data_IF_264464260569
#
_entry.id   IF_264464260569
#
_cell.length_a   1.000
_cell.length_b   1.000
_cell.length_c   1.000
_cell.angle_alpha   90.00
_cell.angle_beta   90.00
_cell.angle_gamma   90.00
#
_symmetry.space_group_name_H-M   'P 1'
#
loop_
_entity.id
_entity.type
_entity.pdbx_description
1 polymer ?
#
# COMPACT_ATOMS: atom_id res chain seq x y z
N UNK A 1 11.20 -8.48 -0.87
CA UNK A 1 10.64 -9.47 -0.32
C UNK A 1 9.39 -9.16 -0.48
N UNK A 2 8.77 -10.79 -0.26
CA UNK A 2 7.08 -10.10 -0.49
C UNK A 2 6.42 -10.42 0.70
N UNK A 3 5.42 -9.29 0.62
CA UNK A 3 4.14 -9.64 1.65
C UNK A 3 2.59 -9.44 1.37
N UNK A 4 1.74 -10.16 1.74
CA UNK A 4 0.57 -10.12 1.80
C UNK A 4 0.22 -8.79 1.73
N UNK A 5 -0.91 -8.33 0.69
CA UNK A 5 -1.55 -7.18 0.72
C UNK A 5 -2.49 -6.84 1.84
N UNK A 6 -3.04 -8.12 2.30
CA UNK A 6 -3.82 -8.06 3.65
C UNK A 6 -2.98 -7.84 4.77
N UNK A 7 -1.76 -8.02 5.03
CA UNK A 7 -0.68 -7.85 6.34
C UNK A 7 -0.52 -6.55 6.13
N UNK A 8 -0.60 -5.64 5.18
CA UNK A 8 -0.19 -4.39 5.05
C UNK A 8 -1.30 -3.35 4.37
N UNK A 9 -2.25 -3.71 4.17
CA UNK A 9 -3.24 -2.86 3.87
C UNK A 9 -4.46 -3.30 5.03
N UNK A 10 -5.80 -2.97 5.32
CA UNK A 10 -6.87 -3.13 5.63
C UNK A 10 -8.47 -2.31 5.15
N UNK A 11 -9.13 -3.42 5.30
CA UNK A 11 -10.37 -2.08 4.83
C UNK A 11 -11.12 -1.62 5.72
N UNK A 12 -10.90 0.08 5.09
CA UNK A 12 -11.70 0.70 5.88
C UNK A 12 -13.05 1.22 5.77
N UNK A 13 -14.13 0.87 5.42
CA UNK A 13 -15.49 1.39 5.05
C UNK A 13 -15.51 0.67 3.42
N UNK A 14 -15.52 1.97 2.52
CA UNK A 14 -15.32 1.97 1.09
C UNK A 14 -13.69 2.13 0.53
N UNK A 15 -13.20 2.17 1.70
CA UNK A 15 -11.00 2.81 1.55
C UNK A 15 -10.68 1.32 1.95
N UNK A 16 -9.48 1.57 1.36
CA UNK A 16 -8.12 0.85 2.25
C UNK A 16 -6.93 1.64 3.10
N UNK A 17 -6.91 1.26 3.91
CA UNK A 17 -5.78 1.89 5.10
C UNK A 17 -4.70 1.37 5.32
N UNK A 18 -3.49 1.54 5.29
CA UNK A 18 -2.42 1.06 5.49
C UNK A 18 -2.45 1.05 7.11
N UNK A 19 -1.70 -0.57 7.79
CA UNK A 19 -1.52 -0.57 9.08
C UNK A 19 -0.21 0.01 9.37
N UNK A 20 0.67 0.20 8.75
CA UNK A 20 2.11 0.30 8.69
C UNK A 20 2.47 1.80 7.81
N UNK A 21 3.81 2.72 8.16
CA UNK A 21 3.64 3.37 7.20
C UNK A 21 4.78 2.87 6.19
N UNK A 22 3.99 3.02 5.04
CA UNK A 22 4.55 3.10 3.55
C UNK A 22 4.60 4.18 2.76
N UNK A 23 6.13 3.21 1.50
CA UNK A 23 6.42 4.41 0.56
C UNK A 23 6.20 3.85 -0.38
N UNK A 24 5.34 4.19 -1.18
CA UNK A 24 4.96 3.61 -2.64
C UNK A 24 5.77 5.08 -3.81
N UNK A 25 6.50 4.22 -4.51
CA UNK A 25 6.96 5.15 -5.27
C UNK A 25 7.60 6.58 -4.93
N UNK A 26 8.30 6.41 -3.53
CA UNK A 26 8.69 7.89 -3.18
C UNK A 26 8.00 8.88 -2.26
N UNK A 27 6.52 8.30 -2.36
CA UNK A 27 5.14 8.67 -1.39
C UNK A 27 5.26 8.18 -0.10
N UNK A 28 5.10 8.93 0.87
CA UNK A 28 5.54 8.56 2.26
C UNK A 28 4.13 8.57 2.59
N UNK A 29 2.86 7.54 3.00
CA UNK A 29 1.65 7.39 3.73
C UNK A 29 1.97 6.71 4.88
N UNK A 30 1.14 7.44 5.89
CA UNK A 30 0.90 6.82 7.25
C UNK A 30 0.03 5.54 7.57
N UNK A 31 0.25 5.22 8.54
CA UNK A 31 -1.19 4.52 9.04
C UNK A 31 -2.63 5.34 9.27
N UNK A 32 -3.42 4.55 9.03
CA UNK A 32 -4.82 5.71 8.46
C UNK A 32 -4.90 6.35 7.26
N UNK A 33 -4.34 6.32 6.46
CA UNK A 33 -4.14 7.25 5.09
C UNK A 33 -5.51 6.67 4.50
N UNK A 34 -6.41 6.64 3.71
CA UNK A 34 -7.34 6.22 3.14
C UNK A 34 -7.34 6.35 1.94
N UNK A 35 -7.10 5.12 0.79
CA UNK A 35 -7.38 5.09 -0.01
C UNK A 35 -8.59 4.62 -0.31
N UNK A 36 -9.19 5.42 -1.61
CA UNK A 36 -10.88 5.07 -1.97
C UNK A 36 -10.43 5.01 -3.63
N UNK A 37 -11.19 3.91 -3.83
CA UNK A 37 -10.67 3.89 -5.70
C UNK A 37 -11.35 4.91 -6.48
N UNK A 38 -10.61 4.97 -7.60
CA UNK A 38 -9.91 6.40 -8.25
C UNK A 38 -9.22 7.33 -7.90
N UNK A 39 -8.85 7.55 -6.68
CA UNK A 39 -7.73 8.44 -5.94
C UNK A 39 -6.09 7.66 -6.34
N UNK A 40 -5.84 8.05 -7.99
CA UNK A 40 -4.33 8.08 -8.15
C UNK A 40 -3.04 8.81 -7.77
N UNK A 41 -2.37 8.27 -7.16
CA UNK A 41 -1.13 8.49 -6.93
C UNK A 41 0.16 8.19 -7.79
N UNK A 42 0.68 9.15 -8.30
CA UNK A 42 1.65 8.94 -9.49
C UNK A 42 1.13 7.96 -10.84
N UNK A 43 0.29 8.02 -10.94
CA UNK A 43 -0.09 6.96 -11.74
C UNK A 43 -0.80 5.71 -11.01
N UNK A 44 -0.73 5.53 -9.92
CA UNK A 44 -1.67 4.31 -9.46
C UNK A 44 -2.34 4.90 -8.45
N UNK A 45 -3.15 3.48 -8.83
CA UNK A 45 -4.74 3.33 -8.06
C UNK A 45 -4.17 1.91 -6.77
N UNK A 46 -4.10 2.34 -5.47
CA UNK A 46 -3.88 0.84 -4.73
C UNK A 46 -4.65 0.10 -4.78
N UNK A 47 -6.29 0.11 -5.08
CA UNK A 47 -7.64 -0.74 -5.33
C UNK A 47 -7.27 -1.54 -6.13
N UNK A 48 -6.72 -0.95 -7.21
CA UNK A 48 -6.42 -1.84 -8.59
C UNK A 48 -5.21 -2.93 -7.77
N UNK A 49 -5.02 -3.02 -6.87
CA UNK A 49 -3.92 -3.84 -6.42
C UNK A 49 -4.66 -5.07 -5.21
N UNK A 50 -5.60 -4.48 -4.99
CA UNK A 50 -6.39 -5.17 -3.90
C UNK A 50 -6.25 -6.54 -3.89
N UNK A 51 -5.13 -7.50 -2.66
CA UNK A 51 -5.34 -8.39 -2.60
C UNK A 51 -4.02 -9.43 -3.40
N UNK A 52 -3.35 -8.96 -4.23
CA UNK A 52 -1.95 -8.96 -5.09
C UNK A 52 -0.69 -8.79 -3.49
N UNK A 53 0.15 -9.79 -4.49
CA UNK A 53 1.41 -9.43 -3.08
C UNK A 53 2.32 -8.72 -3.47
N UNK A 54 3.06 -7.69 -2.57
CA UNK A 54 3.89 -6.35 -2.32
C UNK A 54 5.04 -6.60 -2.19
N UNK A 55 5.61 -6.48 -2.68
CA UNK A 55 6.90 -6.14 -3.00
C UNK A 55 7.54 -4.71 -2.46
N UNK A 56 8.15 -5.25 -1.61
CA UNK A 56 9.34 -4.16 -1.14
C UNK A 56 10.69 -4.40 -0.44
N UNK A 57 10.94 -3.62 0.77
CA UNK A 57 12.19 -3.67 1.80
C UNK A 57 11.31 -3.09 2.86
N UNK A 58 11.95 -3.18 4.23
CA UNK A 58 12.15 -2.83 5.26
C UNK A 58 12.98 -1.87 5.73
N UNK A 59 12.79 -0.23 5.41
CA UNK A 59 13.34 0.47 6.19
C UNK A 59 12.99 1.29 7.25
N UNK A 60 13.66 1.21 8.06
CA UNK A 60 13.32 1.61 9.75
C UNK A 60 11.93 0.99 9.91
N UNK A 61 11.11 1.76 10.25
CA UNK A 61 9.31 1.73 11.08
C UNK A 61 8.44 1.93 9.22
N UNK A 62 9.30 1.97 7.99
CA UNK A 62 8.32 2.24 6.68
C UNK A 62 8.85 0.99 6.01
N UNK A 63 7.62 0.48 5.11
CA UNK A 63 7.89 -0.22 4.29
C UNK A 63 7.80 0.40 2.80
N UNK A 64 8.91 0.38 1.95
CA UNK A 64 9.27 0.82 1.10
C UNK A 64 8.87 0.00 -0.55
N UNK A 65 7.10 -0.11 -0.52
CA UNK A 65 6.77 -0.73 -2.16
C UNK A 65 7.43 -0.73 -3.33
N UNK A 66 7.84 -1.38 -3.57
CA UNK A 66 9.00 -1.83 -4.95
C UNK A 66 7.80 -2.04 -6.06
N UNK A 67 7.07 -3.38 -6.44
CA UNK A 67 6.14 -3.26 -7.14
C UNK A 67 4.92 -4.12 -6.35
N UNK A 68 3.90 -4.22 -7.04
CA UNK A 68 2.35 -5.44 -6.99
C UNK A 68 2.61 -6.39 -7.65
N UNK A 69 2.25 -7.96 -7.23
CA UNK A 69 2.60 -9.43 -8.10
C UNK A 69 1.27 -9.74 -7.64
N UNK A 70 0.70 -11.11 -8.90
CA UNK A 70 -0.39 -11.80 -8.42
C UNK A 70 0.47 -13.07 -7.55
#
# INVERSE_FOLDING_TARGET
MRFSFFIIFQKVGEGLSPNMKICIFGMYFSPSTKFTKGVKSSGIDIFDHYGKDLEGERDNDTLLVTGFYD
#
